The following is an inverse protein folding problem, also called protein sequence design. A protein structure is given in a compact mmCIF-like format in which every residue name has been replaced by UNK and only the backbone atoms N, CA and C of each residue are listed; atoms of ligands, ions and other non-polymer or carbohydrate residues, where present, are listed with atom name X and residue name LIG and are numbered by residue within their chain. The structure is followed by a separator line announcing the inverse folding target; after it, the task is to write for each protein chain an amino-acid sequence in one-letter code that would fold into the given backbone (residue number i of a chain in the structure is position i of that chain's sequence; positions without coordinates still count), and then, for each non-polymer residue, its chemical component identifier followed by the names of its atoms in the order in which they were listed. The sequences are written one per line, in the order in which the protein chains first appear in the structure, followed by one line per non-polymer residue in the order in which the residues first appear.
data_IF_045945834347
#
_entry.id   IF_045945834347
#
_cell.length_a   1.000
_cell.length_b   1.000
_cell.length_c   1.000
_cell.angle_alpha   90.00
_cell.angle_beta   90.00
_cell.angle_gamma   90.00
#
_symmetry.space_group_name_H-M   'P 1'
#
loop_
_entity.id
_entity.type
_entity.pdbx_description
1 polymer ?
#
# COMPACT_ATOMS: atom_id res chain seq x y z
N UNK A 1 -8.20 -22.64 -56.18
CA UNK A 1 -7.49 -23.24 -55.43
C UNK A 1 -6.36 -22.26 -54.47
N UNK A 2 -5.90 -21.25 -55.30
CA UNK A 2 -4.63 -20.79 -54.37
C UNK A 2 -5.65 -19.71 -53.91
N UNK A 3 -7.31 -18.97 -53.63
CA UNK A 3 -7.29 -17.81 -52.95
C UNK A 3 -8.00 -18.65 -51.43
N UNK A 4 -8.02 -19.42 -51.39
CA UNK A 4 -8.84 -20.04 -50.13
C UNK A 4 -7.70 -20.42 -49.27
N UNK A 5 -6.22 -20.70 -49.71
CA UNK A 5 -4.83 -20.76 -49.08
C UNK A 5 -4.39 -19.70 -48.65
N UNK A 6 -4.75 -18.29 -49.67
CA UNK A 6 -4.35 -17.10 -48.89
C UNK A 6 -5.54 -16.36 -47.87
N UNK A 7 -6.66 -16.74 -47.70
CA UNK A 7 -7.79 -16.41 -46.71
C UNK A 7 -7.71 -16.83 -45.55
N UNK A 8 -7.11 -17.91 -45.58
CA UNK A 8 -6.76 -19.03 -44.84
C UNK A 8 -5.53 -18.71 -43.77
N UNK A 9 -4.22 -18.16 -44.23
CA UNK A 9 -3.08 -17.81 -43.79
C UNK A 9 -3.91 -16.06 -43.08
N UNK A 10 -4.33 -15.18 -43.97
CA UNK A 10 -4.80 -14.04 -43.24
C UNK A 10 -5.87 -14.14 -42.54
N UNK A 11 -6.47 -15.10 -41.98
CA UNK A 11 -7.28 -15.55 -40.70
C UNK A 11 -6.09 -15.68 -39.84
N UNK A 12 -5.06 -17.13 -39.98
CA UNK A 12 -4.53 -17.00 -38.61
C UNK A 12 -3.46 -16.26 -38.32
N UNK A 13 -2.81 -15.12 -39.25
CA UNK A 13 -2.43 -13.74 -38.82
C UNK A 13 -2.95 -13.01 -38.24
N UNK A 14 -4.59 -12.98 -38.49
CA UNK A 14 -5.14 -11.49 -37.56
C UNK A 14 -5.05 -12.62 -35.91
N UNK A 15 -5.55 -13.83 -36.26
CA UNK A 15 -5.89 -14.49 -34.60
C UNK A 15 -4.67 -14.48 -34.02
N UNK A 16 -3.49 -14.58 -34.48
CA UNK A 16 -2.09 -14.54 -33.86
C UNK A 16 -1.75 -13.49 -33.08
N UNK A 17 -2.64 -12.08 -33.82
CA UNK A 17 -2.00 -10.42 -33.54
C UNK A 17 -2.99 -10.43 -32.07
N UNK A 18 -4.60 -10.86 -32.53
CA UNK A 18 -5.27 -10.41 -31.30
C UNK A 18 -4.68 -11.73 -30.33
N UNK A 19 -4.48 -12.20 -30.19
CA UNK A 19 -3.84 -12.82 -28.74
C UNK A 19 -2.47 -12.37 -28.40
N UNK A 20 -1.74 -11.96 -29.30
CA UNK A 20 -0.49 -11.53 -28.93
C UNK A 20 -0.70 -9.82 -28.05
N UNK A 21 -1.88 -9.20 -28.65
CA UNK A 21 -2.19 -7.96 -27.75
C UNK A 21 -3.10 -8.43 -26.74
N UNK A 22 -4.14 -9.67 -26.42
CA UNK A 22 -4.93 -10.00 -25.79
C UNK A 22 -3.48 -10.71 -24.55
N UNK A 23 -2.19 -10.46 -24.70
CA UNK A 23 -1.44 -10.95 -24.11
C UNK A 23 -0.38 -10.00 -23.74
N UNK A 24 -1.09 -8.96 -24.11
CA UNK A 24 -0.16 -7.62 -23.63
C UNK A 24 0.04 -7.18 -22.54
N UNK A 25 1.41 -7.60 -21.93
CA UNK A 25 2.05 -7.01 -20.47
C UNK A 25 1.30 -5.85 -19.81
N UNK A 26 1.02 -4.89 -20.81
CA UNK A 26 0.46 -3.60 -20.18
C UNK A 26 -0.64 -3.55 -19.51
N UNK A 27 -1.62 -4.43 -19.56
CA UNK A 27 -3.05 -4.78 -18.93
C UNK A 27 -2.76 -5.90 -17.66
N UNK A 28 -1.73 -6.52 -17.93
CA UNK A 28 -1.03 -7.24 -16.71
C UNK A 28 -0.55 -6.21 -15.44
N UNK A 29 0.79 -5.42 -16.05
CA UNK A 29 1.41 -5.04 -15.17
C UNK A 29 0.64 -3.76 -14.69
N UNK A 30 -0.24 -3.51 -15.17
CA UNK A 30 -1.06 -2.44 -14.25
C UNK A 30 -2.07 -2.57 -12.99
N UNK A 31 -2.54 -4.29 -12.68
CA UNK A 31 -2.60 -4.52 -11.59
C UNK A 31 -1.65 -5.04 -10.95
N UNK A 32 0.15 -5.40 -11.52
CA UNK A 32 0.68 -5.38 -10.71
C UNK A 32 1.46 -4.28 -9.92
N UNK A 33 1.31 -2.91 -10.57
CA UNK A 33 2.05 -1.70 -10.62
C UNK A 33 0.44 -1.30 -9.12
N UNK A 34 -0.63 -1.93 -9.15
CA UNK A 34 -1.45 -1.21 -7.99
C UNK A 34 -0.92 -2.11 -7.16
N UNK A 35 -0.71 -3.09 -6.96
CA UNK A 35 -0.41 -4.08 -6.09
C UNK A 35 0.89 -3.90 -4.87
N UNK A 36 1.73 -3.53 -5.62
CA UNK A 36 3.34 -2.75 -5.63
C UNK A 36 2.65 -1.14 -4.59
N UNK A 37 1.68 -0.33 -5.09
CA UNK A 37 1.39 1.03 -4.74
C UNK A 37 0.89 0.78 -3.48
N UNK A 38 -0.39 -0.47 -2.97
CA UNK A 38 -1.34 -0.58 -2.09
C UNK A 38 -0.21 -1.06 -1.04
N UNK A 39 0.86 -2.18 -1.37
CA UNK A 39 2.01 -2.60 -0.35
C UNK A 39 2.79 -1.27 0.46
N UNK A 40 3.34 -0.46 -1.13
CA UNK A 40 4.46 0.31 -0.27
C UNK A 40 3.61 1.87 0.47
N UNK A 41 1.83 1.85 0.16
CA UNK A 41 1.25 3.01 1.04
C UNK A 41 1.32 2.28 2.39
N UNK A 42 0.91 0.74 2.18
CA UNK A 42 0.89 0.30 3.91
C UNK A 42 2.19 0.34 4.76
N UNK A 43 3.14 -0.04 3.93
CA UNK A 43 4.72 0.27 4.72
C UNK A 43 4.50 1.34 5.28
N UNK A 44 4.06 2.40 4.43
CA UNK A 44 4.45 3.96 4.81
C UNK A 44 3.48 4.03 5.79
N UNK A 45 2.69 4.06 6.01
CA UNK A 45 1.26 4.08 7.40
C UNK A 45 2.12 3.48 8.14
N UNK A 46 2.19 2.40 8.49
CA UNK A 46 3.01 1.73 9.60
C UNK A 46 4.12 2.27 9.89
N UNK A 47 4.99 2.50 9.64
CA UNK A 47 6.25 3.04 9.59
C UNK A 47 6.07 4.99 10.28
N UNK A 48 4.98 5.44 9.78
CA UNK A 48 4.38 6.53 10.36
C UNK A 48 3.98 6.62 11.71
N UNK A 49 2.88 5.50 11.71
CA UNK A 49 2.49 5.14 13.25
C UNK A 49 3.44 4.90 14.48
N UNK A 50 4.17 3.84 14.37
CA UNK A 50 5.04 3.99 15.13
C UNK A 50 6.07 5.21 15.33
N UNK A 51 6.80 5.92 14.02
CA UNK A 51 7.53 7.00 14.75
C UNK A 51 6.41 8.08 15.61
N UNK A 52 5.54 7.85 15.55
CA UNK A 52 4.39 9.07 16.08
C UNK A 52 4.33 8.66 17.65
N UNK A 53 3.86 7.84 18.05
CA UNK A 53 3.61 6.46 18.98
C UNK A 53 5.45 7.02 19.88
N UNK A 54 6.31 6.59 18.91
CA UNK A 54 7.76 7.13 19.42
C UNK A 54 7.83 8.29 19.96
N UNK A 55 7.21 9.38 19.09
CA UNK A 55 7.56 10.98 19.36
C UNK A 55 6.47 11.43 20.53
N UNK A 56 5.44 10.89 20.82
CA UNK A 56 4.41 10.95 21.80
C UNK A 56 5.01 10.20 23.42
N UNK A 57 5.28 9.32 23.11
CA UNK A 57 5.57 8.46 24.68
C UNK A 57 7.44 9.79 25.25
N UNK A 58 7.57 9.84 24.16
CA UNK A 58 9.39 10.95 24.74
C UNK A 58 8.67 12.14 25.04
N UNK A 59 7.86 12.82 24.59
CA UNK A 59 6.96 14.05 24.75
C UNK A 59 6.47 14.37 25.98
N UNK A 60 5.87 12.99 26.38
CA UNK A 60 4.92 12.99 27.58
C UNK A 60 5.86 12.42 28.83
N UNK A 61 7.09 11.44 28.52
CA UNK A 61 7.58 11.52 29.39
C UNK A 61 8.54 12.91 30.23
N UNK A 62 9.24 13.48 28.91
CA UNK A 62 9.99 14.77 29.17
C UNK A 62 8.80 15.52 30.46
N UNK A 63 7.83 15.89 29.60
CA UNK A 63 6.90 16.85 30.81
C UNK A 63 6.84 16.04 31.98
N UNK A 64 6.34 14.28 32.02
CA UNK A 64 6.11 14.11 33.86
C UNK A 64 7.14 14.31 34.10
N UNK A 65 8.65 14.19 33.86
CA UNK A 65 9.98 13.91 34.66
C UNK A 65 10.90 15.31 34.82
N UNK A 66 10.56 16.33 33.61
CA UNK A 66 11.27 17.28 34.02
C UNK A 66 10.61 18.46 34.13
N UNK A 67 9.49 18.34 33.86
CA UNK A 67 8.28 19.61 34.21
C UNK A 67 7.60 19.39 35.60
N UNK A 68 7.72 18.20 36.04
CA UNK A 68 6.32 18.09 37.06
C UNK A 68 4.75 18.15 36.51
N UNK A 69 4.82 18.11 35.19
CA UNK A 69 3.43 18.08 35.12
C UNK A 69 2.80 16.75 34.99
N UNK A 70 1.60 16.48 35.59
CA UNK A 70 0.93 15.24 36.21
C UNK A 70 0.52 14.40 34.89
N UNK A 71 0.16 13.61 34.90
CA UNK A 71 -0.07 12.57 34.13
C UNK A 71 -1.62 13.01 33.07
N UNK A 72 -2.27 13.83 34.23
CA UNK A 72 -3.62 14.61 33.43
C UNK A 72 -3.35 15.68 32.22
N UNK A 73 -1.99 16.28 32.25
CA UNK A 73 -1.75 16.96 31.27
C UNK A 73 -1.26 16.31 29.91
N UNK A 74 -1.01 15.18 30.28
CA UNK A 74 0.20 14.77 29.16
C UNK A 74 -1.10 13.06 28.46
N UNK A 75 -2.53 13.17 29.67
CA UNK A 75 -3.02 11.42 29.08
C UNK A 75 -3.21 11.83 27.81
N UNK A 76 -3.91 13.44 27.23
CA UNK A 76 -4.52 13.19 25.71
C UNK A 76 -3.65 12.59 24.76
N UNK A 77 -2.39 13.39 24.81
CA UNK A 77 -1.37 12.79 23.55
C UNK A 77 -1.22 11.77 24.14
N UNK A 78 -0.81 10.77 24.95
CA UNK A 78 -0.83 9.19 24.95
C UNK A 78 -2.19 8.67 24.94
N UNK A 79 -3.00 8.87 24.86
CA UNK A 79 -4.27 8.21 24.57
C UNK A 79 -4.30 8.53 22.88
N UNK A 80 -4.06 9.74 21.85
CA UNK A 80 -3.74 9.80 20.81
C UNK A 80 -2.69 8.98 20.20
N UNK A 81 -1.64 8.69 20.90
CA UNK A 81 -0.59 7.89 20.25
C UNK A 81 -1.26 6.73 20.55
N UNK A 82 -1.63 6.22 21.33
CA UNK A 82 -2.33 4.38 21.29
C UNK A 82 -3.05 4.05 20.07
N UNK A 83 -3.81 5.08 19.97
CA UNK A 83 -4.61 5.56 18.90
C UNK A 83 -4.17 4.68 17.76
N UNK A 84 -3.21 5.92 17.58
CA UNK A 84 -2.48 6.34 16.37
C UNK A 84 -1.67 4.80 16.11
N UNK A 85 -0.71 4.26 17.04
CA UNK A 85 0.08 2.74 17.32
C UNK A 85 -1.06 1.94 16.62
N UNK A 86 -2.25 1.68 17.39
CA UNK A 86 -3.75 0.53 17.08
C UNK A 86 -3.63 0.56 15.55
N UNK A 87 -4.31 2.03 14.74
CA UNK A 87 -4.73 2.35 13.43
C UNK A 87 -3.44 1.43 12.73
N UNK A 88 -1.98 1.67 13.34
CA UNK A 88 -1.37 1.42 12.74
C UNK A 88 -0.83 -0.11 12.11
N UNK A 89 -0.99 -0.98 13.75
CA UNK A 89 -1.35 -2.02 13.43
C UNK A 89 -2.75 -2.61 12.66
N UNK A 90 -3.32 -2.21 12.80
CA UNK A 90 -4.81 -2.61 11.85
C UNK A 90 -4.53 -2.39 10.64
N UNK A 91 -3.78 -1.44 9.91
CA UNK A 91 -3.26 -1.22 8.70
C UNK A 91 -2.53 -2.43 8.35
N UNK A 92 -1.39 -3.20 8.83
CA UNK A 92 -0.70 -4.36 8.67
C UNK A 92 -1.04 -5.47 8.16
N UNK A 93 -2.49 -5.58 9.49
CA UNK A 93 -3.57 -6.65 9.20
C UNK A 93 -4.73 -6.88 7.67
N UNK A 94 -4.74 -5.53 7.51
CA UNK A 94 -6.13 -5.44 6.38
C UNK A 94 -5.10 -5.64 5.25
N UNK A 95 -3.92 -4.92 4.78
CA UNK A 95 -3.06 -4.77 3.62
C UNK A 95 -2.31 -6.27 3.44
N UNK A 96 -2.17 -7.51 4.44
CA UNK A 96 -1.48 -8.51 4.22
C UNK A 96 -1.61 -9.57 3.01
#
# INVERSE_FOLDING_TARGET
MSRFIQVKHALTVLAVQLALVARSPAVAAGFDKINDTVVNVNTILVTISVSVVSIAILWAGFKMIFQGARLTDVANVLVGGTLVGGAGAMAAYIVS
#
